data_IF_472826383100
#
_entry.id   IF_472826383100
#
_cell.length_a   1.000
_cell.length_b   1.000
_cell.length_c   1.000
_cell.angle_alpha   90.00
_cell.angle_beta   90.00
_cell.angle_gamma   90.00
#
_symmetry.space_group_name_H-M   'P 1'
#
loop_
_entity.id
_entity.type
_entity.pdbx_description
1 polymer ?
#
# COMPACT_ATOMS: atom_id res chain seq x y z
N UNK A 1 17.42 -46.83 -11.11
CA UNK A 1 16.45 -46.25 -10.83
C UNK A 1 16.22 -45.97 -9.99
N UNK A 2 15.79 -46.52 -8.71
CA UNK A 2 15.57 -46.02 -7.43
C UNK A 2 16.37 -44.80 -7.19
N UNK A 3 17.58 -44.65 -6.79
CA UNK A 3 18.01 -43.17 -7.04
C UNK A 3 17.78 -41.91 -7.83
N UNK A 4 17.59 -42.27 -8.71
CA UNK A 4 16.78 -41.08 -9.83
C UNK A 4 15.62 -40.92 -9.26
N UNK A 5 14.71 -41.48 -8.92
CA UNK A 5 13.23 -41.43 -8.41
C UNK A 5 13.52 -40.63 -7.16
N UNK A 6 14.46 -41.06 -6.55
CA UNK A 6 14.76 -40.05 -4.89
C UNK A 6 14.31 -38.97 -5.33
N UNK A 7 15.56 -38.70 -6.24
CA UNK A 7 16.06 -37.29 -6.51
C UNK A 7 15.40 -36.35 -7.07
N UNK A 8 14.22 -36.94 -7.91
CA UNK A 8 13.05 -36.00 -8.77
C UNK A 8 12.30 -35.89 -7.47
N UNK A 9 11.64 -37.07 -6.71
CA UNK A 9 11.18 -36.50 -5.57
C UNK A 9 11.37 -35.63 -4.50
N UNK A 10 12.69 -35.32 -4.52
CA UNK A 10 13.08 -34.08 -3.50
C UNK A 10 13.04 -33.00 -4.60
N UNK A 11 13.60 -33.10 -5.69
CA UNK A 11 13.37 -31.91 -6.27
C UNK A 11 12.17 -31.34 -6.94
N UNK A 12 11.14 -32.23 -6.87
CA UNK A 12 9.59 -31.71 -7.01
C UNK A 12 9.03 -30.94 -5.33
N UNK A 13 9.56 -31.75 -4.74
CA UNK A 13 8.82 -31.23 -2.93
C UNK A 13 9.85 -29.93 -2.94
N UNK A 14 10.76 -29.94 -3.23
CA UNK A 14 11.66 -28.11 -2.91
C UNK A 14 11.19 -27.38 -3.55
N UNK A 15 10.72 -27.49 -5.02
CA UNK A 15 10.47 -26.96 -5.97
C UNK A 15 8.18 -26.66 -5.24
N UNK A 16 8.25 -27.36 -5.23
CA UNK A 16 6.67 -27.01 -4.27
C UNK A 16 6.56 -26.44 -3.30
N UNK A 17 7.33 -25.94 -1.84
CA UNK A 17 7.84 -24.82 -1.10
C UNK A 17 7.92 -23.81 -1.67
N UNK A 18 8.94 -23.95 -2.78
CA UNK A 18 9.45 -22.65 -3.40
C UNK A 18 8.56 -21.82 -3.87
N UNK A 19 7.66 -22.41 -4.45
CA UNK A 19 6.52 -22.06 -5.70
C UNK A 19 5.13 -21.41 -4.88
N UNK A 20 5.01 -21.52 -3.56
CA UNK A 20 4.48 -21.47 -2.60
C UNK A 20 4.71 -19.90 -1.91
N UNK A 21 5.69 -19.83 -2.25
CA UNK A 21 5.85 -18.21 -2.06
C UNK A 21 5.20 -16.99 -2.65
N UNK A 22 4.09 -17.24 -1.73
CA UNK A 22 3.14 -15.89 -1.66
C UNK A 22 3.87 -14.42 -1.60
N UNK A 23 4.40 -13.56 -3.18
CA UNK A 23 5.36 -12.37 -2.56
C UNK A 23 4.19 -11.75 -2.22
N UNK A 24 4.27 -11.31 -0.37
CA UNK A 24 3.61 -10.09 0.34
C UNK A 24 3.83 -8.85 -0.57
N UNK A 25 3.29 -8.62 -1.46
CA UNK A 25 3.15 -7.08 -2.03
C UNK A 25 2.54 -6.21 -0.69
N UNK A 26 3.79 -5.67 -0.31
CA UNK A 26 3.41 -4.65 -0.21
C UNK A 26 2.66 -3.55 -0.24
N UNK A 27 1.63 -2.78 0.03
CA UNK A 27 1.08 -1.49 -1.00
C UNK A 27 2.26 -0.56 -1.48
N UNK A 28 2.37 -0.73 -2.42
CA UNK A 28 4.00 0.19 -2.82
C UNK A 28 3.63 2.04 -2.96
N UNK A 29 3.92 2.72 -2.18
CA UNK A 29 3.36 4.14 -2.38
C UNK A 29 3.68 4.34 -3.44
N UNK A 30 3.52 4.88 -4.58
CA UNK A 30 4.18 5.91 -5.60
C UNK A 30 4.03 7.09 -5.56
N UNK A 31 4.55 8.08 -5.69
CA UNK A 31 4.22 9.61 -6.07
C UNK A 31 4.80 10.62 -6.78
N UNK A 32 4.81 11.24 -7.70
CA UNK A 32 5.79 12.32 -8.35
C UNK A 32 5.41 11.94 -10.11
N UNK A 33 6.35 12.72 -10.66
CA UNK A 33 6.28 12.74 -11.98
C UNK A 33 7.68 12.32 -12.48
N UNK A 34 7.53 11.20 -13.29
CA UNK A 34 8.15 9.96 -14.37
C UNK A 34 9.43 11.34 -15.44
N UNK A 35 10.38 10.86 -15.07
CA UNK A 35 11.19 11.04 -16.52
C UNK A 35 10.27 11.15 -18.18
N UNK A 36 9.89 12.07 -19.04
CA UNK A 36 8.75 12.12 -19.46
C UNK A 36 7.48 12.62 -19.77
N UNK A 37 6.46 13.13 -18.15
CA UNK A 37 5.93 13.73 -17.73
C UNK A 37 4.55 12.70 -17.32
N UNK A 38 5.13 11.41 -16.89
CA UNK A 38 4.07 11.08 -16.37
C UNK A 38 4.04 10.66 -14.46
N UNK A 39 2.69 11.51 -14.69
CA UNK A 39 2.74 11.50 -13.16
C UNK A 39 1.93 10.47 -12.51
N UNK A 40 2.63 10.21 -11.14
CA UNK A 40 2.39 8.87 -10.63
C UNK A 40 1.69 8.94 -9.44
N UNK A 41 0.15 8.77 -8.92
CA UNK A 41 -0.65 8.93 -7.88
C UNK A 41 -1.01 7.04 -6.90
N UNK A 42 -0.88 7.50 -5.90
CA UNK A 42 -1.41 6.33 -5.27
C UNK A 42 -3.09 6.84 -4.63
N UNK A 43 -3.94 5.99 -4.23
CA UNK A 43 -4.87 6.37 -3.70
C UNK A 43 -5.45 5.28 -2.38
N UNK A 44 -5.45 5.58 -1.63
CA UNK A 44 -5.94 4.74 -0.27
C UNK A 44 -7.46 5.36 -0.08
N UNK A 45 -8.06 3.56 0.25
CA UNK A 45 -9.29 3.95 0.53
C UNK A 45 -8.97 3.47 1.91
N UNK A 46 -10.09 4.42 2.77
CA UNK A 46 -10.24 3.99 4.47
C UNK A 46 -12.18 3.68 4.63
N UNK A 47 -12.10 2.20 4.78
CA UNK A 47 -13.63 1.88 4.63
C UNK A 47 -13.82 1.54 6.06
N UNK A 48 -15.05 2.08 6.82
CA UNK A 48 -15.65 1.63 8.39
C UNK A 48 -16.73 0.70 8.00
N UNK A 49 -16.41 -0.95 7.72
CA UNK A 49 -17.63 -1.68 7.17
C UNK A 49 -18.78 -1.95 8.59
N UNK A 50 -18.92 -0.88 9.50
CA UNK A 50 -19.96 -1.00 10.75
C UNK A 50 -21.06 -0.45 9.89
N UNK A 51 -22.11 -1.08 10.73
CA UNK A 51 -23.31 -0.46 10.26
C UNK A 51 -23.63 0.95 10.45
N UNK A 52 -24.30 1.90 9.45
CA UNK A 52 -24.82 3.13 9.42
C UNK A 52 -25.53 3.65 10.90
N UNK A 53 -24.93 4.18 11.25
CA UNK A 53 -24.98 5.28 13.16
C UNK A 53 -24.00 4.54 13.95
N UNK A 54 -23.04 3.71 13.47
CA UNK A 54 -21.96 3.49 14.56
C UNK A 54 -21.22 4.46 14.30
N UNK A 55 -20.26 4.65 15.50
CA UNK A 55 -19.13 4.93 16.50
C UNK A 55 -18.09 5.19 15.00
N UNK A 56 -17.86 6.18 14.94
CA UNK A 56 -16.63 6.66 13.95
C UNK A 56 -15.38 5.72 14.33
N UNK A 57 -14.44 5.19 13.37
CA UNK A 57 -13.22 4.53 13.72
C UNK A 57 -12.19 5.71 13.38
N UNK A 58 -11.32 5.87 14.33
CA UNK A 58 -10.21 7.19 14.41
C UNK A 58 -9.04 6.62 14.12
N UNK A 59 -7.96 6.93 13.37
CA UNK A 59 -6.76 6.67 13.57
C UNK A 59 -5.58 7.17 12.76
N UNK A 60 -4.81 6.70 12.07
CA UNK A 60 -3.80 7.80 11.13
C UNK A 60 -2.71 6.33 10.76
N UNK A 61 -2.67 7.02 8.68
CA UNK A 61 -1.92 5.91 8.27
C UNK A 61 -0.55 6.94 8.24
N UNK A 62 0.57 6.21 8.36
CA UNK A 62 1.60 6.57 8.89
C UNK A 62 2.44 5.79 7.39
N UNK A 63 3.30 6.35 6.74
CA UNK A 63 3.92 6.31 5.47
C UNK A 63 5.88 6.08 5.39
N UNK A 64 6.13 5.01 5.81
CA UNK A 64 7.25 4.93 5.74
C UNK A 64 8.25 4.19 4.50
N UNK A 65 9.53 3.97 4.85
CA UNK A 65 10.70 3.90 3.79
C UNK A 65 10.86 2.12 3.96
N UNK A 66 11.12 1.41 2.98
CA UNK A 66 11.58 0.47 2.81
C UNK A 66 13.13 0.19 4.22
N UNK A 67 14.04 1.10 4.49
CA UNK A 67 14.82 1.47 5.47
C UNK A 67 14.13 1.95 6.59
N UNK A 68 13.43 2.32 6.87
CA UNK A 68 12.58 2.84 8.10
C UNK A 68 12.31 3.89 7.97
N UNK A 69 12.80 4.77 7.39
CA UNK A 69 12.71 6.24 7.10
C UNK A 69 11.85 6.89 7.55
N UNK A 70 10.96 7.75 7.19
CA UNK A 70 9.59 8.95 7.20
C UNK A 70 9.62 8.63 5.64
N UNK A 71 8.28 8.25 4.99
CA UNK A 71 8.28 8.81 3.71
C UNK A 71 7.38 9.47 3.48
N UNK A 72 7.95 11.30 3.49
CA UNK A 72 6.94 12.54 2.93
C UNK A 72 6.28 12.29 1.79
N UNK A 73 4.97 12.73 1.59
CA UNK A 73 3.93 12.42 0.56
C UNK A 73 2.84 13.08 1.17
N UNK A 74 2.75 14.17 0.16
CA UNK A 74 1.31 14.88 0.28
C UNK A 74 0.47 13.98 -0.18
N UNK A 75 -1.00 14.57 0.54
CA UNK A 75 -2.21 13.89 0.35
C UNK A 75 -3.01 14.87 0.15
N UNK A 76 -4.23 14.68 -0.87
CA UNK A 76 -5.22 15.20 -0.60
C UNK A 76 -6.61 14.27 -0.56
N UNK A 77 -8.30 14.91 -0.26
CA UNK A 77 -9.12 14.18 -0.13
C UNK A 77 -9.64 14.15 -1.84
N UNK A 78 -10.64 13.77 -1.54
CA UNK A 78 -11.85 13.85 -2.86
C UNK A 78 -12.19 15.28 -3.42
N UNK A 79 -12.07 16.08 -2.66
CA UNK A 79 -12.17 17.79 -3.07
C UNK A 79 -11.06 18.31 -3.60
N UNK A 80 -9.61 17.61 -2.87
CA UNK A 80 -8.69 18.47 -3.50
C UNK A 80 -8.14 18.93 -2.62
N UNK A 81 -9.04 19.52 -0.97
CA UNK A 81 -8.27 19.68 0.27
C UNK A 81 -7.00 18.53 0.97
N UNK A 82 -5.91 19.62 1.17
CA UNK A 82 -4.78 19.10 1.76
C UNK A 82 -5.52 17.59 3.08
N UNK A 83 -4.78 17.25 3.03
CA UNK A 83 -5.07 15.95 4.39
C UNK A 83 -3.75 15.49 5.17
N UNK A 84 -3.80 15.50 6.18
CA UNK A 84 -2.40 14.89 6.79
C UNK A 84 -1.02 15.79 6.79
N UNK A 85 0.03 15.78 7.22
CA UNK A 85 1.22 16.26 7.17
C UNK A 85 2.83 15.29 7.08
N UNK A 86 3.42 15.66 6.54
CA UNK A 86 4.74 14.96 6.13
C UNK A 86 4.38 13.56 5.95
N UNK A 87 4.46 12.56 6.88
CA UNK A 87 4.28 11.20 6.37
C UNK A 87 3.17 10.46 6.99
N UNK A 88 2.22 11.24 7.02
CA UNK A 88 0.89 10.79 7.91
C UNK A 88 -0.58 11.43 7.63
N UNK A 89 -1.57 10.56 7.73
CA UNK A 89 -2.87 11.02 7.37
C UNK A 89 -3.63 10.40 8.61
N UNK A 90 -4.03 11.63 9.17
CA UNK A 90 -5.62 11.42 9.94
C UNK A 90 -6.65 11.06 9.35
N UNK A 91 -7.29 10.09 10.16
CA UNK A 91 -8.74 9.85 9.73
C UNK A 91 -9.63 9.41 10.74
N UNK A 92 -10.94 9.66 10.51
CA UNK A 92 -12.73 9.32 11.14
C UNK A 92 -13.30 8.81 9.84
N UNK A 93 -13.92 7.76 9.82
CA UNK A 93 -14.59 7.39 9.10
C UNK A 93 -15.98 6.62 9.96
N UNK A 94 -16.84 7.60 9.56
CA UNK A 94 -18.27 6.77 10.49
C UNK A 94 -18.62 5.20 9.90
N UNK A 95 -19.35 4.79 10.48
CA UNK A 95 -20.06 3.23 9.93
C UNK A 95 -20.20 3.63 8.23
N UNK A 96 -20.37 2.13 7.56
CA UNK A 96 -20.85 2.31 6.06
C UNK A 96 -20.11 3.38 5.42
N UNK A 97 -19.12 3.83 5.73
CA UNK A 97 -18.30 5.36 4.87
C UNK A 97 -17.10 4.89 4.38
N UNK A 98 -16.42 4.77 3.73
CA UNK A 98 -15.25 4.97 2.65
C UNK A 98 -14.91 6.46 2.74
N UNK A 99 -13.67 6.61 2.89
CA UNK A 99 -12.84 8.05 2.61
C UNK A 99 -11.49 7.63 1.28
N UNK A 100 -11.77 8.41 0.72
CA UNK A 100 -10.20 8.41 0.00
C UNK A 100 -9.42 9.31 -0.08
N UNK A 101 -8.09 9.19 -0.67
CA UNK A 101 -6.94 9.78 -0.30
C UNK A 101 -5.49 9.92 -1.18
N UNK A 102 -5.83 10.48 -2.18
CA UNK A 102 -5.10 10.89 -3.46
C UNK A 102 -3.43 11.39 -3.26
N UNK A 103 -2.55 10.79 -3.60
CA UNK A 103 -1.04 11.66 -3.37
C UNK A 103 -1.33 12.91 -4.42
N UNK A 104 -0.19 13.83 -4.05
CA UNK A 104 -0.52 15.14 -5.23
C UNK A 104 0.34 14.77 -6.43
N UNK A 105 1.23 14.04 -6.64
CA UNK A 105 2.62 14.12 -7.92
C UNK A 105 2.95 15.30 -7.68
N UNK A 106 3.58 15.92 -7.31
CA UNK A 106 3.93 17.52 -7.26
C UNK A 106 5.57 17.52 -7.44
N UNK A 107 6.66 16.34 -7.14
CA UNK A 107 7.39 16.11 -7.10
C UNK A 107 8.33 15.23 -8.34
N UNK A 108 9.77 15.18 -8.41
CA UNK A 108 9.84 13.54 -8.63
C UNK A 108 9.60 12.47 -8.44
N UNK A 109 9.30 11.68 -9.32
CA UNK A 109 8.67 10.31 -8.59
C UNK A 109 9.62 9.88 -7.75
N UNK A 110 8.92 9.54 -6.51
CA UNK A 110 9.64 8.52 -5.17
C UNK A 110 8.47 7.19 -5.17
N UNK A 111 8.89 6.76 -4.49
CA UNK A 111 8.34 5.09 -3.84
C UNK A 111 8.62 4.96 -3.03
N UNK A 112 8.22 4.11 -2.39
CA UNK A 112 8.11 3.71 -1.20
C UNK A 112 7.16 2.44 -0.42
#
# INVERSE_FOLDING_TARGET
MKHILRTLIAIAASAAVCSAQNPIYLPQVADGVQAGGIAWRTIIAVTNPAATGSAAASGTVTFTQDNGTAFNVSFTDVFGQPVGSGNTIPFQVSGAQTRLYVSAATAALNTG
#
